data_IF_549528504149
#
_entry.id   IF_549528504149
#
_cell.length_a   1.000
_cell.length_b   1.000
_cell.length_c   1.000
_cell.angle_alpha   90.00
_cell.angle_beta   90.00
_cell.angle_gamma   90.00
#
_symmetry.space_group_name_H-M   'P 1'
#
loop_
_entity.id
_entity.type
_entity.pdbx_description
1 polymer ?
#
# COMPACT_ATOMS: atom_id res chain seq x y z
N UNK A 1 13.42 -13.20 10.38
CA UNK A 1 12.02 -11.34 10.42
C UNK A 1 11.23 -12.59 10.61
N UNK A 2 10.54 -11.92 12.01
CA UNK A 2 9.37 -12.33 12.38
C UNK A 2 8.13 -11.47 11.75
N UNK A 3 7.68 -11.32 11.19
CA UNK A 3 6.46 -10.91 10.88
C UNK A 3 5.77 -9.85 11.38
N UNK A 4 5.63 -9.86 12.95
CA UNK A 4 4.94 -9.06 13.91
C UNK A 4 5.88 -7.78 14.27
N UNK A 5 6.62 -7.70 13.62
CA UNK A 5 7.83 -6.46 14.04
C UNK A 5 8.25 -5.93 12.98
N UNK A 6 7.43 -6.15 11.63
CA UNK A 6 7.49 -5.49 10.46
C UNK A 6 7.08 -4.12 10.61
N UNK A 7 6.61 -3.40 11.37
CA UNK A 7 6.12 -1.49 11.61
C UNK A 7 7.26 -1.41 12.39
N UNK A 8 8.26 -2.21 13.19
CA UNK A 8 9.03 -1.30 13.61
C UNK A 8 10.41 -1.71 12.51
N UNK A 9 10.72 -1.01 10.95
CA UNK A 9 11.63 -1.87 10.59
C UNK A 9 12.27 -0.22 10.14
N UNK A 10 13.17 0.22 9.89
CA UNK A 10 13.27 1.19 8.77
C UNK A 10 13.20 1.49 7.54
N UNK A 11 12.55 0.10 7.11
CA UNK A 11 12.19 0.58 5.57
C UNK A 11 10.98 0.97 5.45
N UNK A 12 10.39 2.32 5.30
CA UNK A 12 9.15 1.99 4.75
C UNK A 12 8.33 1.11 4.05
N UNK A 13 9.08 0.64 2.96
CA UNK A 13 8.10 -0.46 2.41
C UNK A 13 8.16 -1.80 3.49
N UNK A 14 8.63 -2.00 4.42
CA UNK A 14 8.48 -2.93 5.42
C UNK A 14 7.25 -2.38 6.17
N UNK A 15 7.61 -1.28 6.55
CA UNK A 15 6.50 -0.43 7.53
C UNK A 15 4.91 -1.02 7.22
N UNK A 16 5.30 -0.32 5.45
CA UNK A 16 3.46 -0.44 4.83
C UNK A 16 3.04 -2.32 5.10
N UNK A 17 4.25 -2.78 4.30
CA UNK A 17 3.20 -4.30 4.61
C UNK A 17 3.12 -5.09 5.90
N UNK A 18 3.29 -4.16 6.87
CA UNK A 18 2.85 -4.45 7.92
C UNK A 18 0.86 -4.15 7.99
N UNK A 19 0.78 -3.05 7.50
CA UNK A 19 -1.13 -2.56 6.98
C UNK A 19 -1.24 -3.20 5.97
N UNK A 20 -0.91 -3.66 4.57
CA UNK A 20 -1.23 -3.89 3.90
C UNK A 20 -0.89 -5.23 3.19
N UNK A 21 0.23 -5.93 4.05
CA UNK A 21 0.38 -7.39 2.98
C UNK A 21 -0.02 -8.18 3.70
N UNK A 22 -1.27 -8.45 4.15
CA UNK A 22 -2.60 -9.24 4.42
C UNK A 22 -3.15 -9.21 3.20
N UNK A 23 -3.48 -10.78 2.44
CA UNK A 23 -4.36 -10.75 1.11
C UNK A 23 -5.48 -10.21 1.19
N UNK A 24 -6.18 -10.07 2.15
CA UNK A 24 -7.58 -9.48 1.93
C UNK A 24 -7.41 -7.68 1.98
N UNK A 25 -6.47 -7.33 2.54
CA UNK A 25 -6.40 -6.19 2.33
C UNK A 25 -6.89 -5.27 1.36
N UNK A 26 -5.78 -5.23 0.36
CA UNK A 26 -5.60 -4.19 -1.11
C UNK A 26 -7.01 -5.26 -1.94
N UNK A 27 -7.67 -5.99 -1.45
CA UNK A 27 -8.77 -5.99 -2.04
C UNK A 27 -10.12 -5.53 -1.34
N UNK A 28 -10.26 -5.23 -0.04
CA UNK A 28 -10.86 -4.67 0.92
C UNK A 28 -10.50 -3.28 0.19
N UNK A 29 -9.65 -2.71 0.18
CA UNK A 29 -9.14 -1.17 -0.06
C UNK A 29 -10.01 -1.22 -1.56
N UNK A 30 -9.83 -1.79 -2.88
CA UNK A 30 -9.92 -1.69 -3.86
C UNK A 30 -11.71 -1.78 -3.75
N UNK A 31 -12.19 -2.25 -3.48
CA UNK A 31 -13.74 -2.31 -2.94
C UNK A 31 -14.07 -1.38 -2.34
N UNK A 32 -13.76 -0.18 -1.73
CA UNK A 32 -13.36 0.72 -0.64
C UNK A 32 -13.56 1.83 -1.77
N UNK A 33 -12.51 2.19 -2.71
CA UNK A 33 -12.36 2.93 -4.06
C UNK A 33 -13.16 2.90 -5.15
N UNK A 34 -14.08 1.57 -5.54
CA UNK A 34 -15.15 1.27 -6.05
C UNK A 34 -16.51 1.73 -5.46
N UNK A 35 -16.30 2.49 -4.33
CA UNK A 35 -17.66 2.88 -3.34
C UNK A 35 -18.31 1.81 -2.24
N UNK A 36 -17.81 0.53 -2.28
CA UNK A 36 -18.25 -0.20 -1.56
C UNK A 36 -17.69 0.73 0.28
N UNK A 37 -18.99 0.50 1.25
CA UNK A 37 -18.80 0.83 2.38
C UNK A 37 -19.67 0.04 3.57
N UNK A 38 -20.25 -0.90 2.89
CA UNK A 38 -21.22 -1.39 4.17
C UNK A 38 -20.50 -3.01 4.50
N UNK A 39 -20.65 -3.79 5.66
CA UNK A 39 -20.11 -4.89 6.11
C UNK A 39 -20.43 -5.77 5.36
N UNK A 40 -21.62 -6.00 4.81
CA UNK A 40 -22.36 -7.09 4.01
C UNK A 40 -22.28 -6.68 2.46
N UNK A 41 -22.23 -5.99 1.97
CA UNK A 41 -21.85 -5.76 0.63
C UNK A 41 -20.63 -6.17 0.31
N UNK A 42 -18.81 -6.30 1.54
CA UNK A 42 -17.83 -6.48 1.23
C UNK A 42 -17.72 -7.85 1.19
N UNK A 43 -18.96 -8.60 1.96
CA UNK A 43 -18.68 -9.96 2.21
C UNK A 43 -19.03 -10.82 1.08
N UNK A 44 -20.33 -9.96 0.52
CA UNK A 44 -20.99 -10.62 -1.01
C UNK A 44 -19.75 -10.37 -2.15
N UNK A 45 -18.87 -9.53 -2.10
CA UNK A 45 -18.19 -9.28 -2.97
C UNK A 45 -17.34 -9.73 -3.15
N UNK A 46 -16.54 -10.22 -1.63
CA UNK A 46 -15.15 -10.62 -2.05
C UNK A 46 -15.08 -12.51 -1.08
N UNK A 47 -16.30 -12.60 -0.98
CA UNK A 47 -16.32 -14.15 -0.42
C UNK A 47 -16.08 -14.45 0.29
N UNK A 48 -15.10 -13.45 1.62
CA UNK A 48 -14.44 -13.84 2.89
C UNK A 48 -15.60 -14.06 3.89
N UNK A 49 -15.11 -15.21 5.13
CA UNK A 49 -15.67 -15.06 6.14
C UNK A 49 -15.69 -14.31 6.64
N UNK A 50 -17.07 -13.62 7.53
CA UNK A 50 -17.57 -12.55 8.24
C UNK A 50 -16.15 -12.54 9.45
N UNK A 51 -15.93 -13.63 9.76
CA UNK A 51 -14.81 -12.92 11.03
C UNK A 51 -13.61 -12.23 10.68
N UNK A 52 -13.10 -13.11 9.27
CA UNK A 52 -11.78 -12.89 9.10
C UNK A 52 -12.09 -10.92 8.26
N UNK A 53 -13.41 -10.52 7.48
CA UNK A 53 -13.64 -9.73 6.93
C UNK A 53 -13.72 -8.42 8.74
N UNK A 54 -14.18 -8.86 9.68
CA UNK A 54 -14.22 -8.09 10.70
C UNK A 54 -13.44 -7.70 10.97
N UNK A 55 -12.11 -9.04 11.63
CA UNK A 55 -10.48 -8.90 11.68
C UNK A 55 -10.39 -7.70 11.16
N UNK A 56 -10.18 -7.90 9.97
CA UNK A 56 -9.43 -6.87 8.49
C UNK A 56 -10.17 -5.61 8.65
N UNK A 57 -11.24 -5.44 8.43
CA UNK A 57 -11.81 -4.06 8.45
C UNK A 57 -11.80 -3.26 9.94
N UNK A 58 -11.29 -3.98 11.21
CA UNK A 58 -11.49 -3.50 12.60
C UNK A 58 -9.40 -3.25 11.96
N UNK A 59 -8.64 -3.98 11.89
CA UNK A 59 -7.28 -3.48 11.72
C UNK A 59 -7.16 -1.90 10.85
N UNK A 60 -7.83 -2.06 9.78
CA UNK A 60 -7.82 -0.87 9.13
C UNK A 60 -8.09 0.13 10.07
N UNK A 61 -9.62 0.06 10.63
CA UNK A 61 -9.89 1.45 11.56
C UNK A 61 -8.89 1.85 12.39
N UNK A 62 -8.79 0.71 13.49
CA UNK A 62 -6.98 0.68 14.03
C UNK A 62 -5.98 1.67 13.69
N UNK A 63 -5.70 1.30 12.09
CA UNK A 63 -4.39 1.99 11.73
C UNK A 63 -5.18 3.24 10.94
N UNK A 64 -6.01 3.95 11.42
CA UNK A 64 -6.76 5.30 10.73
C UNK A 64 -6.71 5.13 9.46
N UNK A 65 -6.51 4.00 8.37
CA UNK A 65 -6.74 3.57 7.20
C UNK A 65 -8.54 4.14 6.33
N UNK A 66 -9.54 3.44 7.36
CA UNK A 66 -10.77 3.46 7.56
C UNK A 66 -11.14 4.33 8.77
N UNK A 67 -12.64 4.88 8.73
CA UNK A 67 -13.47 5.30 10.22
C UNK A 67 -14.15 4.38 9.68
N UNK A 68 -14.95 4.37 10.98
CA UNK A 68 -15.88 3.46 11.25
C UNK A 68 -17.10 4.54 11.61
N UNK A 69 -18.48 4.85 10.84
CA UNK A 69 -19.17 6.13 11.18
C UNK A 69 -20.39 5.59 11.04
N UNK A 70 -21.65 5.69 12.27
CA UNK A 70 -22.81 5.74 12.02
C UNK A 70 -23.54 6.07 10.53
N UNK A 71 -23.96 5.44 10.18
CA UNK A 71 -25.02 6.30 8.83
C UNK A 71 -26.52 5.96 9.30
N UNK A 72 -27.07 5.46 10.42
CA UNK A 72 -28.25 4.87 10.55
C UNK A 72 -28.43 4.79 12.18
N UNK A 73 -29.37 5.27 13.03
CA UNK A 73 -29.16 5.68 14.59
C UNK A 73 -30.44 3.99 15.24
N UNK A 74 -31.11 3.76 14.00
CA UNK A 74 -32.82 2.66 15.24
C UNK A 74 -32.48 1.46 14.20
N UNK A 75 -32.28 0.54 13.49
CA UNK A 75 -30.95 0.23 14.47
C UNK A 75 -29.49 1.18 13.85
N UNK A 76 -28.49 0.92 14.95
CA UNK A 76 -27.37 1.07 14.46
C UNK A 76 -26.71 0.58 13.52
N UNK A 77 -26.63 1.55 12.56
CA UNK A 77 -25.45 0.89 11.53
C UNK A 77 -24.74 1.68 11.23
N UNK A 78 -23.73 1.25 10.75
CA UNK A 78 -22.41 1.18 10.44
C UNK A 78 -21.48 1.44 9.01
N UNK A 79 -20.98 2.37 8.65
CA UNK A 79 -20.15 2.12 7.00
C UNK A 79 -18.76 2.25 7.58
N UNK A 80 -17.65 2.14 6.77
CA UNK A 80 -16.58 2.22 6.64
C UNK A 80 -16.12 3.37 5.43
N UNK A 81 -15.89 4.03 5.74
CA UNK A 81 -14.95 5.47 4.96
C UNK A 81 -13.48 5.04 5.01
N UNK A 82 -12.93 5.41 3.17
CA UNK A 82 -11.88 6.04 3.58
C UNK A 82 -10.97 7.12 4.20
N UNK A 83 -10.11 7.35 5.18
CA UNK A 83 -9.37 8.39 5.51
C UNK A 83 -8.76 8.85 4.78
N UNK A 84 -8.01 10.33 5.08
CA UNK A 84 -6.67 10.55 4.06
C UNK A 84 -5.46 9.94 3.98
N UNK A 85 -5.21 9.31 5.14
CA UNK A 85 -3.90 7.65 5.06
C UNK A 85 -4.73 6.88 3.93
N UNK A 86 -5.84 6.43 3.99
CA UNK A 86 -6.72 5.38 3.27
C UNK A 86 -6.82 5.53 1.89
N UNK A 87 -6.88 7.09 1.06
CA UNK A 87 -6.64 7.66 0.21
C UNK A 87 -5.72 7.51 -0.62
N UNK A 88 -4.21 8.05 0.28
CA UNK A 88 -3.04 7.93 -0.16
C UNK A 88 -2.29 6.42 -0.75
N UNK A 89 -3.51 5.41 -0.33
CA UNK A 89 -2.74 3.89 -0.72
C UNK A 89 -3.41 3.81 -2.32
N UNK A 90 -4.18 4.90 -2.84
CA UNK A 90 -5.02 4.74 -4.24
C UNK A 90 -3.25 4.08 -5.16
N UNK A 91 -2.06 5.02 -5.30
CA UNK A 91 -1.08 4.52 -6.17
C UNK A 91 -0.90 3.39 -5.96
N UNK A 92 -0.88 2.74 -4.82
CA UNK A 92 -0.08 1.22 -4.42
C UNK A 92 -1.17 0.37 -5.52
N UNK A 93 -2.80 0.43 -5.19
CA UNK A 93 -3.48 -0.34 -5.74
C UNK A 93 -3.81 -0.21 -6.87
N UNK A 94 -3.65 1.14 -8.08
CA UNK A 94 -3.87 1.23 -9.40
C UNK A 94 -2.06 0.72 -9.99
N UNK A 95 -0.79 0.86 -9.05
CA UNK A 95 0.12 -0.05 -9.52
C UNK A 95 0.33 -1.18 -9.75
N UNK A 96 -0.33 -1.90 -8.73
CA UNK A 96 -0.45 -3.52 -8.50
C UNK A 96 -1.70 -4.08 -9.60
N UNK A 97 -2.77 -3.05 -9.96
CA UNK A 97 -3.66 -3.52 -10.59
C UNK A 97 -3.30 -3.76 -12.27
N UNK A 98 -1.97 -2.30 -12.55
CA UNK A 98 -1.30 -2.76 -13.95
C UNK A 98 -0.56 -3.64 -14.02
N UNK A 99 0.40 -3.65 -12.97
CA UNK A 99 1.00 -5.48 -12.91
C UNK A 99 0.05 -6.55 -13.57
N UNK A 100 -0.76 -6.24 -12.32
CA UNK A 100 -1.44 -8.04 -13.27
C UNK A 100 -2.20 -7.94 -14.31
N UNK A 101 -2.58 -6.52 -14.82
CA UNK A 101 -2.95 -6.46 -16.46
C UNK A 101 -1.86 -6.97 -17.07
N UNK A 102 -0.62 -6.49 -16.75
CA UNK A 102 0.68 -6.56 -17.73
C UNK A 102 1.07 -7.96 -17.61
N UNK A 103 0.98 -8.74 -16.85
CA UNK A 103 1.43 -10.20 -16.63
C UNK A 103 0.46 -11.26 -16.21
N UNK A 104 -0.66 -11.01 -15.56
CA UNK A 104 -1.55 -11.88 -15.42
C UNK A 104 -3.46 -11.86 -16.09
N UNK A 105 -3.24 -11.12 -17.18
CA UNK A 105 -4.00 -10.98 -17.79
C UNK A 105 -4.44 -12.10 -19.10
N UNK A 106 -5.50 -12.58 -18.83
CA UNK A 106 -5.83 -14.08 -19.92
C UNK A 106 -6.36 -13.25 -21.31
N UNK A 107 -6.87 -14.43 -22.14
CA UNK A 107 -6.70 -13.91 -23.62
C UNK A 107 -8.20 -13.32 -24.03
N UNK A 108 -8.82 -13.00 -23.37
CA UNK A 108 -10.35 -12.44 -23.03
C UNK A 108 -10.13 -11.16 -22.76
N UNK A 109 -8.96 -10.45 -22.26
CA UNK A 109 -8.58 -8.63 -22.02
C UNK A 109 -8.40 -8.26 -20.91
N UNK A 110 -8.48 -7.20 -20.33
CA UNK A 110 -8.58 -6.93 -19.18
C UNK A 110 -9.66 -6.71 -18.43
N UNK A 111 -9.41 -7.22 -16.77
CA UNK A 111 -10.73 -6.65 -15.90
C UNK A 111 -11.34 -5.60 -15.60
N UNK A 112 -10.75 -4.80 -15.71
CA UNK A 112 -10.55 -3.28 -15.45
C UNK A 112 -10.42 -2.98 -16.40
N UNK A 113 -11.30 -1.60 -17.09
CA UNK A 113 -10.49 -0.43 -17.91
C UNK A 113 -10.58 0.88 -16.61
N UNK A 114 -9.85 1.72 -16.39
CA UNK A 114 -9.61 2.99 -16.16
C UNK A 114 -9.45 4.16 -17.15
N UNK A 115 -10.88 5.26 -16.82
CA UNK A 115 -10.88 6.38 -17.83
C UNK A 115 -10.71 7.61 -16.76
N UNK A 116 -9.75 8.07 -17.57
CA UNK A 116 -9.58 9.48 -16.53
C UNK A 116 -10.78 10.25 -17.11
N UNK A 117 -11.58 10.99 -15.60
CA UNK A 117 -12.54 11.49 -16.15
C UNK A 117 -12.45 12.79 -16.71
N UNK A 118 -11.48 13.49 -16.52
CA UNK A 118 -11.55 14.88 -16.98
C UNK A 118 -11.38 14.90 -18.64
N UNK A 119 -10.53 13.83 -19.40
CA UNK A 119 -10.27 13.71 -20.60
C UNK A 119 -10.68 12.74 -21.19
N UNK A 120 -11.35 11.72 -20.30
CA UNK A 120 -12.60 10.73 -21.16
C UNK A 120 -11.67 9.47 -21.93
N UNK A 121 -10.28 9.57 -21.57
CA UNK A 121 -9.37 9.05 -22.48
C UNK A 121 -8.94 7.24 -21.64
N UNK A 122 -9.14 6.41 -21.88
CA UNK A 122 -8.42 5.02 -21.24
C UNK A 122 -6.96 5.53 -20.80
N UNK A 123 -6.83 5.18 -19.58
CA UNK A 123 -5.34 5.69 -18.57
C UNK A 123 -5.01 4.58 -18.30
N UNK A 124 -4.02 4.39 -18.04
CA UNK A 124 -3.10 3.54 -17.18
C UNK A 124 -2.16 4.49 -16.60
N UNK A 125 -1.74 3.89 -14.91
CA UNK A 125 -1.31 4.01 -14.31
C UNK A 125 0.32 4.37 -14.57
N UNK A 126 1.06 5.58 -14.41
CA UNK A 126 2.69 5.80 -14.89
C UNK A 126 3.07 6.53 -13.30
N UNK A 127 4.61 6.14 -13.41
CA UNK A 127 5.53 7.04 -12.09
C UNK A 127 6.00 7.52 -13.03
N UNK A 128 6.09 8.83 -12.41
CA UNK A 128 6.69 9.55 -12.75
C UNK A 128 7.73 10.52 -11.87
N UNK A 129 8.57 11.54 -12.12
CA UNK A 129 9.73 12.32 -11.27
C UNK A 129 8.66 13.50 -11.09
N UNK A 130 8.87 13.78 -9.48
CA UNK A 130 7.70 15.19 -9.08
C UNK A 130 8.17 16.22 -9.78
N UNK A 131 9.58 16.35 -9.85
CA UNK A 131 10.58 17.40 -10.49
C UNK A 131 10.32 17.91 -11.67
N UNK A 132 10.31 16.75 -12.94
CA UNK A 132 10.58 17.00 -14.04
C UNK A 132 9.39 16.38 -14.97
N UNK A 133 8.71 15.52 -14.39
CA UNK A 133 7.28 14.91 -15.06
C UNK A 133 7.72 13.50 -15.67
N UNK A 134 9.38 12.97 -16.18
CA UNK A 134 9.73 11.96 -16.82
C UNK A 134 9.48 10.61 -16.02
N UNK A 135 9.10 9.95 -16.96
CA UNK A 135 8.75 8.73 -16.77
C UNK A 135 9.92 7.90 -15.35
N UNK A 136 9.37 7.45 -14.11
CA UNK A 136 10.37 6.73 -13.32
C UNK A 136 10.32 5.77 -13.43
N UNK A 137 11.42 5.01 -13.71
CA UNK A 137 12.15 3.90 -14.03
C UNK A 137 13.18 3.23 -13.25
N UNK A 138 13.43 2.11 -12.94
CA UNK A 138 14.61 1.84 -12.25
C UNK A 138 15.57 2.37 -11.94
N UNK A 139 16.46 2.03 -13.65
CA UNK A 139 17.57 2.52 -13.94
C UNK A 139 17.74 4.15 -14.22
N UNK A 140 16.60 5.36 -13.73
CA UNK A 140 16.86 6.28 -13.60
C UNK A 140 16.64 6.94 -12.30
N UNK A 141 16.25 6.14 -11.05
CA UNK A 141 16.41 6.13 -9.64
C UNK A 141 17.77 5.69 -9.25
N UNK A 142 18.47 6.67 -8.08
CA UNK A 142 19.57 5.81 -7.19
C UNK A 142 19.05 6.31 -5.81
N UNK A 143 18.58 5.18 -5.27
CA UNK A 143 18.40 5.31 -4.19
C UNK A 143 19.10 5.99 -3.21
N UNK A 144 19.18 6.90 -2.01
CA UNK A 144 20.48 7.14 -1.23
C UNK A 144 19.89 6.74 0.43
N UNK A 145 20.12 7.38 1.20
CA UNK A 145 20.08 7.09 2.61
C UNK A 145 19.27 8.01 2.79
N UNK A 146 17.66 8.01 3.38
CA UNK A 146 17.10 9.29 4.46
C UNK A 146 17.87 9.63 5.66
N UNK A 147 17.75 10.84 6.58
CA UNK A 147 18.17 11.39 7.72
C UNK A 147 17.82 10.36 8.51
N UNK A 148 16.65 9.21 8.50
CA UNK A 148 16.61 8.28 9.58
C UNK A 148 17.37 6.96 9.60
N UNK A 149 18.13 6.69 8.34
CA UNK A 149 18.19 5.78 7.98
C UNK A 149 20.18 5.83 8.60
N UNK A 150 20.46 7.31 8.09
CA UNK A 150 21.70 8.06 8.80
C UNK A 150 22.07 8.06 9.97
N UNK A 151 20.92 8.26 10.88
CA UNK A 151 20.94 8.20 12.38
C UNK A 151 21.01 6.95 13.04
N UNK A 152 20.43 5.74 12.50
CA UNK A 152 20.46 4.36 13.31
C UNK A 152 21.96 3.94 12.59
N UNK A 153 22.33 4.33 11.04
CA UNK A 153 23.93 3.83 10.80
C UNK A 153 24.84 4.51 11.89
N UNK A 154 25.25 5.37 12.12
CA UNK A 154 26.00 6.23 13.43
C UNK A 154 25.31 5.90 14.68
N UNK A 155 24.17 5.15 15.42
CA UNK A 155 24.16 5.06 16.16
C UNK A 155 25.06 3.63 16.01
N UNK A 156 24.27 2.29 15.66
CA UNK A 156 24.94 1.19 15.72
C UNK A 156 26.77 1.26 15.23
N UNK A 157 27.31 2.24 14.60
CA UNK A 157 28.37 2.46 14.60
C UNK A 157 28.77 2.78 15.99
N UNK A 158 28.13 3.52 17.04
CA UNK A 158 28.55 3.70 18.25
C UNK A 158 28.75 2.52 18.72
N UNK A 159 27.95 1.87 18.79
CA UNK A 159 28.06 0.47 20.39
C UNK A 159 28.90 -0.31 19.53
N UNK A 160 29.86 0.20 18.31
CA UNK A 160 30.65 -1.40 18.05
C UNK A 160 30.42 -2.51 17.17
N UNK A 161 29.51 -2.45 17.18
CA UNK A 161 28.56 -4.06 15.91
C UNK A 161 29.18 -3.57 14.57
N UNK A 162 29.92 -4.10 14.53
CA UNK A 162 30.98 -4.22 12.97
C UNK A 162 30.25 -5.14 12.15
N UNK A 163 28.93 -6.33 12.39
CA UNK A 163 28.66 -7.00 11.88
C UNK A 163 27.58 -6.38 11.17
N UNK A 164 27.47 -5.76 9.92
CA UNK A 164 25.98 -5.35 9.41
C UNK A 164 25.40 -6.39 9.18
N UNK A 165 24.89 -7.53 9.50
CA UNK A 165 23.47 -7.63 8.92
C UNK A 165 22.20 -6.70 8.84
N UNK A 166 22.77 -5.45 8.66
CA UNK A 166 21.76 -4.21 8.44
C UNK A 166 21.47 -5.25 6.85
N UNK A 167 20.00 -4.92 6.56
CA UNK A 167 19.34 -5.31 5.40
C UNK A 167 19.74 -4.53 4.53
N UNK A 168 20.13 -4.90 3.04
CA UNK A 168 20.65 -4.42 2.15
C UNK A 168 20.51 -3.27 1.44
N UNK A 169 19.50 -2.04 2.34
CA UNK A 169 19.70 -1.08 1.87
C UNK A 169 20.35 0.14 1.88
N UNK A 170 21.41 -0.18 3.24
CA UNK A 170 22.46 0.36 3.50
C UNK A 170 23.86 0.36 2.63
N UNK A 171 24.14 -0.61 1.92
CA UNK A 171 25.14 -1.25 0.68
C UNK A 171 25.15 0.03 -0.68
N UNK A 172 23.96 0.89 -0.57
CA UNK A 172 23.61 1.40 -1.83
C UNK A 172 24.24 2.58 -2.04
N UNK A 173 25.52 2.68 -1.01
CA UNK A 173 26.50 3.92 -1.54
C UNK A 173 27.64 3.31 -2.31
N UNK A 174 27.90 1.89 -2.09
CA UNK A 174 29.36 1.58 -2.66
C UNK A 174 29.41 1.11 -4.44
N UNK A 175 28.51 1.92 -5.51
CA UNK A 175 28.79 1.38 -6.94
C UNK A 175 28.88 3.17 -7.43
N UNK A 176 29.73 3.04 -7.55
CA UNK A 176 30.58 4.48 -8.59
C UNK A 176 31.72 4.90 -8.62
N UNK A 177 32.88 3.64 -8.66
CA UNK A 177 34.03 3.85 -9.67
C UNK A 177 34.37 3.32 -10.91
#
# INVERSE_FOLDING_TARGET
MRWNEIDQQQCSVARALSVVGERWTLLILRDAFLGTRRFEQFQHNLGITRHRLSERLGKLVEQGVLVKVPYHERPLRHEYRLTRKGLGLYPVLMSLARWGDDWMSADAGLPLEYVHRSCGKQTRPQLACSECGEPLRPEGVTPRPGVSLQILADELALQGERDLSIPALIGLSRVAE
#
